data_IF_123962522734
#
_entry.id   IF_123962522734
#
_cell.length_a   1.000
_cell.length_b   1.000
_cell.length_c   1.000
_cell.angle_alpha   90.00
_cell.angle_beta   90.00
_cell.angle_gamma   90.00
#
_symmetry.space_group_name_H-M   'P 1'
#
loop_
_entity.id
_entity.type
_entity.pdbx_description
1 polymer ?
#
# COMPACT_ATOMS: atom_id res chain seq x y z
N UNK A 1 11.80 -23.17 25.01
CA UNK A 1 11.87 -22.77 23.65
C UNK A 1 12.47 -21.63 23.81
N UNK A 2 13.96 -21.40 23.39
CA UNK A 2 14.43 -19.37 23.18
C UNK A 2 14.23 -18.98 21.49
N UNK A 3 13.17 -18.62 21.59
CA UNK A 3 13.15 -17.69 20.41
C UNK A 3 14.72 -16.75 20.30
N UNK A 4 15.42 -17.24 18.81
CA UNK A 4 16.20 -16.34 18.63
C UNK A 4 16.33 -15.07 18.60
N UNK A 5 17.21 -14.49 19.91
CA UNK A 5 16.96 -13.26 19.63
C UNK A 5 17.16 -12.09 18.52
N UNK A 6 17.84 -13.43 17.16
CA UNK A 6 18.27 -12.85 16.10
C UNK A 6 16.95 -12.80 15.18
N UNK A 7 16.31 -13.13 15.68
CA UNK A 7 14.70 -13.02 14.91
C UNK A 7 13.79 -11.56 15.31
N UNK A 8 13.88 -11.34 17.27
CA UNK A 8 13.46 -10.51 17.52
C UNK A 8 14.67 -8.46 16.73
N UNK A 9 15.19 -8.72 16.36
CA UNK A 9 16.26 -7.29 16.31
C UNK A 9 15.83 -7.25 14.60
N UNK A 10 15.27 -8.81 13.70
CA UNK A 10 15.21 -8.71 12.08
C UNK A 10 13.54 -8.23 12.11
N UNK A 11 12.73 -8.53 12.55
CA UNK A 11 11.81 -8.21 12.56
C UNK A 11 11.61 -6.64 12.75
N UNK A 12 11.74 -5.52 13.50
CA UNK A 12 11.53 -4.53 13.37
C UNK A 12 11.95 -3.75 11.79
N UNK A 13 13.03 -4.30 11.75
CA UNK A 13 14.20 -4.17 10.58
C UNK A 13 13.34 -4.26 9.28
N UNK A 14 12.58 -5.67 8.86
CA UNK A 14 11.48 -5.70 7.88
C UNK A 14 10.37 -5.07 7.57
N UNK A 15 9.68 -4.83 8.98
CA UNK A 15 8.65 -3.77 9.18
C UNK A 15 8.71 -2.42 8.68
N UNK A 16 10.04 -1.73 9.31
CA UNK A 16 10.54 -0.71 9.00
C UNK A 16 10.59 -0.44 7.64
N UNK A 17 11.59 -1.68 6.53
CA UNK A 17 11.80 -1.21 5.40
C UNK A 17 10.47 -1.39 4.48
N UNK A 18 9.16 -2.23 5.07
CA UNK A 18 8.15 -2.47 4.48
C UNK A 18 6.78 -1.25 4.92
N UNK A 19 7.40 -0.19 5.47
CA UNK A 19 6.59 1.09 6.21
C UNK A 19 7.20 1.85 4.92
N UNK A 20 8.35 1.81 4.53
CA UNK A 20 9.39 2.54 3.42
C UNK A 20 8.80 2.18 2.25
N UNK A 21 8.53 1.23 1.98
CA UNK A 21 8.00 0.90 0.60
C UNK A 21 6.25 1.33 0.50
N UNK A 22 5.62 1.38 1.70
CA UNK A 22 4.48 1.86 1.68
C UNK A 22 4.42 3.64 1.55
N UNK A 23 5.25 4.21 2.39
CA UNK A 23 4.83 5.02 2.22
C UNK A 23 5.79 6.03 0.71
N UNK A 24 6.44 5.59 -0.26
CA UNK A 24 7.10 5.47 -1.81
C UNK A 24 5.34 5.48 -2.54
N UNK A 25 4.69 4.22 -1.93
CA UNK A 25 3.60 3.68 -2.83
C UNK A 25 2.20 4.79 -2.77
N UNK A 26 2.53 5.22 -1.17
CA UNK A 26 1.40 6.16 -0.90
C UNK A 26 2.07 7.70 -1.58
N UNK A 27 3.20 7.90 -1.48
CA UNK A 27 3.62 9.28 -1.64
C UNK A 27 3.23 9.41 -3.65
N UNK A 28 3.42 8.02 -4.12
CA UNK A 28 3.55 8.12 -5.84
C UNK A 28 2.11 8.28 -6.09
N UNK A 29 0.84 7.46 -5.04
CA UNK A 29 -0.50 7.90 -5.00
C UNK A 29 -1.08 8.82 -4.86
N UNK A 30 -0.39 9.85 -4.40
CA UNK A 30 -0.63 11.35 -4.13
C UNK A 30 -0.35 12.16 -4.73
N UNK A 31 0.93 12.33 -5.31
CA UNK A 31 1.48 12.48 -6.68
C UNK A 31 0.68 12.23 -8.22
N UNK A 32 -0.17 11.06 -8.25
CA UNK A 32 -0.73 10.57 -9.50
C UNK A 32 -2.17 11.13 -9.50
N UNK A 33 -2.57 11.08 -8.26
CA UNK A 33 -4.07 11.90 -8.37
C UNK A 33 -4.05 13.71 -8.12
N UNK A 34 -2.85 14.06 -7.57
CA UNK A 34 -2.65 15.48 -7.76
C UNK A 34 -2.48 16.10 -9.18
N UNK A 35 -1.61 15.03 -10.26
CA UNK A 35 -1.41 15.15 -11.43
C UNK A 35 -3.04 15.06 -12.31
N UNK A 36 -3.48 14.28 -11.89
CA UNK A 36 -5.02 14.24 -12.57
C UNK A 36 -6.26 15.28 -12.16
N UNK A 37 -5.93 15.61 -11.07
CA UNK A 37 -6.62 16.75 -10.46
C UNK A 37 -6.24 17.92 -11.39
N UNK A 38 -5.03 18.20 -11.65
CA UNK A 38 -4.10 19.09 -11.83
C UNK A 38 -4.94 19.64 -13.77
N UNK A 39 -4.98 18.19 -14.37
CA UNK A 39 -5.08 17.72 -15.59
C UNK A 39 -6.31 17.80 -15.88
N UNK A 40 -7.59 18.77 -14.85
CA UNK A 40 -9.14 18.68 -14.84
C UNK A 40 -10.05 17.88 -14.90
N UNK A 41 -9.58 16.30 -14.62
CA UNK A 41 -10.28 15.36 -14.65
C UNK A 41 -11.54 15.21 -13.53
N UNK A 42 -12.73 14.84 -13.47
CA UNK A 42 -13.97 15.04 -12.55
C UNK A 42 -12.92 13.69 -12.09
N UNK A 43 -13.67 14.25 -10.21
CA UNK A 43 -13.13 13.73 -9.00
C UNK A 43 -13.61 12.41 -9.09
N UNK A 44 -14.63 11.50 -9.89
CA UNK A 44 -15.22 10.17 -9.98
C UNK A 44 -14.36 9.59 -10.73
N UNK A 45 -13.77 9.66 -12.03
CA UNK A 45 -12.29 9.14 -12.58
C UNK A 45 -11.78 8.99 -11.77
N UNK A 46 -11.52 10.19 -11.33
CA UNK A 46 -9.73 10.51 -10.48
C UNK A 46 -9.52 9.57 -9.47
N UNK A 47 -10.78 8.98 -8.92
CA UNK A 47 -10.63 8.11 -8.21
C UNK A 47 -11.08 6.57 -7.96
N UNK A 48 -11.40 6.32 -9.26
CA UNK A 48 -11.44 4.99 -10.04
C UNK A 48 -9.78 4.68 -10.26
N UNK A 49 -9.07 5.98 -10.96
CA UNK A 49 -8.08 5.81 -11.80
C UNK A 49 -7.02 5.47 -10.38
N UNK A 50 -7.20 6.12 -9.74
CA UNK A 50 -6.13 6.19 -8.23
C UNK A 50 -6.58 4.96 -7.40
N UNK A 51 -7.66 4.38 -7.23
CA UNK A 51 -8.20 3.11 -6.79
C UNK A 51 -7.25 1.40 -7.55
N UNK A 52 -7.39 1.70 -9.06
CA UNK A 52 -7.23 0.93 -10.00
C UNK A 52 -6.14 0.58 -10.46
N UNK A 53 -4.84 2.00 -10.54
CA UNK A 53 -3.64 1.65 -10.03
C UNK A 53 -2.90 1.69 -8.27
N UNK A 54 -4.03 1.57 -7.67
CA UNK A 54 -3.42 1.21 -6.07
C UNK A 54 -2.61 -0.60 -5.73
N UNK A 55 -1.48 -0.58 -5.87
CA UNK A 55 -0.82 -1.70 -5.70
C UNK A 55 -1.00 -2.42 -4.49
N UNK A 56 -1.73 -2.43 -3.89
CA UNK A 56 -2.46 -2.58 -2.50
C UNK A 56 -3.81 -3.45 -2.58
N UNK A 57 -4.35 -2.89 -4.08
CA UNK A 57 -5.56 -4.01 -4.05
C UNK A 57 -5.71 -5.18 -4.19
N UNK A 58 -4.67 -5.62 -5.02
CA UNK A 58 -4.89 -7.46 -5.45
C UNK A 58 -4.86 -8.11 -3.78
N UNK A 59 -3.76 -7.15 -2.76
CA UNK A 59 -3.68 -7.79 -1.38
C UNK A 59 -4.81 -7.38 -0.89
N UNK A 60 -5.24 -6.49 -0.73
CA UNK A 60 -6.83 -6.34 0.38
C UNK A 60 -7.72 -7.49 -0.29
N UNK A 61 -7.90 -7.72 -1.86
CA UNK A 61 -8.89 -8.50 -2.30
C UNK A 61 -8.42 -9.81 -1.90
N UNK A 62 -7.27 -10.43 -1.64
CA UNK A 62 -7.02 -11.44 -1.24
C UNK A 62 -6.82 -12.00 0.06
N UNK A 63 -6.42 -10.96 1.02
CA UNK A 63 -6.90 -10.65 2.59
C UNK A 63 -8.26 -11.20 2.99
N UNK A 64 -9.06 -9.84 2.45
CA UNK A 64 -10.52 -10.42 2.68
C UNK A 64 -11.24 -11.96 2.05
N UNK A 65 -10.83 -12.25 1.03
CA UNK A 65 -11.06 -13.30 0.47
C UNK A 65 -10.67 -14.73 1.68
N UNK A 66 -9.87 -14.63 2.34
CA UNK A 66 -9.01 -15.89 3.44
C UNK A 66 -9.92 -15.29 4.61
N UNK A 67 -10.43 -14.06 4.82
CA UNK A 67 -11.47 -13.74 6.18
C UNK A 67 -12.71 -14.26 5.95
N UNK A 68 -13.27 -14.50 5.03
CA UNK A 68 -14.45 -15.43 4.50
C UNK A 68 -15.13 -16.52 4.88
N UNK A 69 -13.67 -17.51 4.79
CA UNK A 69 -13.55 -19.10 5.00
C UNK A 69 -13.35 -19.56 6.46
#
# INVERSE_FOLDING_TARGET
>A
MRLPLRFFLRLPLLLFKLAGLVGVINCGKRRFRKVLIESSLPEDIVERLVEEFDPSTPLRETLFRFSRR
#
